data_IF_642432854862
#
_entry.id   IF_642432854862
#
_cell.length_a   1.000
_cell.length_b   1.000
_cell.length_c   1.000
_cell.angle_alpha   90.00
_cell.angle_beta   90.00
_cell.angle_gamma   90.00
#
_symmetry.space_group_name_H-M   'P 1'
#
loop_
_entity.id
_entity.type
_entity.pdbx_description
1 polymer ?
#
# COMPACT_ATOMS: atom_id res chain seq x y z
N UNK A 1 -2.26 22.84 18.94
CA UNK A 1 -1.61 22.25 18.08
C UNK A 1 -2.77 21.56 17.59
N UNK A 2 -4.03 21.28 16.51
CA UNK A 2 -4.96 20.41 16.12
C UNK A 2 -4.51 18.97 15.74
N UNK A 3 -4.93 18.02 15.66
CA UNK A 3 -4.41 16.67 15.07
C UNK A 3 -5.95 15.82 14.59
N UNK A 4 -5.80 15.34 13.94
CA UNK A 4 -6.83 14.49 13.14
C UNK A 4 -6.50 12.96 13.36
N UNK A 5 -6.58 12.32 13.99
CA UNK A 5 -6.60 10.91 14.24
C UNK A 5 -7.50 9.83 12.86
N UNK A 6 -7.50 9.63 11.56
CA UNK A 6 -7.99 9.27 10.56
C UNK A 6 -8.00 7.53 11.08
N UNK A 7 -8.99 6.89 10.93
CA UNK A 7 -9.09 5.69 11.37
C UNK A 7 -9.90 5.02 10.03
N UNK A 8 -9.44 4.63 8.47
CA UNK A 8 -10.21 3.53 7.58
C UNK A 8 -11.24 2.23 8.40
N UNK A 9 -12.25 2.04 7.83
CA UNK A 9 -13.36 1.03 8.85
C UNK A 9 -14.08 0.35 7.71
N UNK A 10 -14.33 -0.98 7.74
CA UNK A 10 -14.84 -1.74 6.88
C UNK A 10 -15.38 -3.14 7.26
N UNK A 11 -16.33 -2.93 7.69
CA UNK A 11 -17.12 -4.04 8.34
C UNK A 11 -16.49 -4.54 9.69
N UNK A 12 -16.47 -3.27 10.76
CA UNK A 12 -15.70 -3.78 11.84
C UNK A 12 -16.32 -3.78 12.97
N UNK A 13 -17.63 -3.91 13.28
CA UNK A 13 -19.04 -3.75 14.15
C UNK A 13 -18.29 -4.22 15.81
N UNK A 14 -17.68 -5.25 15.47
CA UNK A 14 -16.83 -6.31 16.66
C UNK A 14 -16.12 -5.41 17.38
N UNK A 15 -15.11 -5.00 16.70
CA UNK A 15 -13.92 -3.96 17.32
C UNK A 15 -14.15 -2.37 17.44
N UNK A 16 -14.55 -1.85 16.31
CA UNK A 16 -15.44 -0.28 16.78
C UNK A 16 -15.42 0.09 18.09
N UNK A 17 -16.42 -0.36 19.07
CA UNK A 17 -16.94 -0.05 20.38
C UNK A 17 -15.59 0.49 21.05
N UNK A 18 -15.03 -0.71 21.04
CA UNK A 18 -13.22 -0.72 22.17
C UNK A 18 -12.33 0.22 21.14
N UNK A 19 -12.45 0.45 20.04
CA UNK A 19 -11.57 1.32 19.68
C UNK A 19 -11.80 2.78 19.65
N UNK A 20 -13.13 2.90 19.53
CA UNK A 20 -13.43 4.19 19.85
C UNK A 20 -12.97 4.57 22.46
N UNK A 21 -13.56 3.25 22.79
CA UNK A 21 -13.10 3.49 23.92
C UNK A 21 -11.58 4.03 24.16
N UNK A 22 -10.67 2.82 23.40
CA UNK A 22 -9.22 3.28 23.81
C UNK A 22 -8.70 4.72 22.92
N UNK A 23 -9.39 4.86 21.69
CA UNK A 23 -8.85 5.97 21.19
C UNK A 23 -9.44 7.42 21.83
N UNK A 24 -10.43 7.10 22.52
CA UNK A 24 -11.07 8.17 23.30
C UNK A 24 -10.43 8.31 24.02
N UNK A 25 -9.57 8.04 25.40
CA UNK A 25 -8.62 7.38 26.70
C UNK A 25 -7.22 7.86 25.88
N UNK A 26 -6.84 8.03 24.86
CA UNK A 26 -5.83 8.63 23.78
C UNK A 26 -6.03 10.25 23.99
N UNK A 27 -6.57 10.64 23.22
CA UNK A 27 -7.49 11.92 22.67
C UNK A 27 -7.32 13.02 24.26
N UNK A 28 -7.60 12.02 25.60
CA UNK A 28 -7.43 12.55 26.60
C UNK A 28 -6.08 13.04 26.98
N UNK A 29 -5.27 11.64 26.92
CA UNK A 29 -3.67 11.69 27.24
C UNK A 29 -2.78 12.91 26.19
N UNK A 30 -2.99 12.47 25.06
CA UNK A 30 -2.26 13.57 23.64
C UNK A 30 -2.53 15.17 24.45
N UNK A 31 -3.87 15.23 25.14
CA UNK A 31 -4.11 16.77 25.59
C UNK A 31 -3.26 17.26 26.76
N UNK A 32 -3.33 15.72 27.65
CA UNK A 32 -2.72 16.35 29.09
C UNK A 32 -1.14 16.51 28.59
N UNK A 33 -0.51 15.73 27.81
CA UNK A 33 1.31 15.55 27.55
C UNK A 33 1.56 16.58 26.77
N UNK A 34 0.87 16.95 25.89
CA UNK A 34 1.40 17.32 24.53
C UNK A 34 0.50 18.64 24.17
N UNK A 35 -0.21 19.20 24.81
CA UNK A 35 -1.38 20.09 24.92
C UNK A 35 -1.77 20.32 23.42
N UNK A 36 -2.11 18.91 22.73
CA UNK A 36 -2.53 19.47 21.38
C UNK A 36 -4.19 19.10 21.43
N UNK A 37 -4.44 19.03 20.78
CA UNK A 37 -6.39 19.18 20.55
C UNK A 37 -6.10 17.96 19.66
N UNK A 38 -7.14 17.03 19.95
CA UNK A 38 -7.03 15.67 18.63
C UNK A 38 -8.58 15.58 18.92
N UNK A 39 -8.82 15.19 17.52
CA UNK A 39 -10.01 14.71 16.81
C UNK A 39 -9.63 12.92 16.43
N UNK A 40 -11.02 12.63 16.35
CA UNK A 40 -10.98 11.27 15.94
C UNK A 40 -11.50 10.87 14.16
N UNK A 41 -11.40 10.73 13.47
CA UNK A 41 -11.92 10.79 11.92
C UNK A 41 -12.27 9.67 11.60
N UNK A 42 -13.30 8.78 11.36
CA UNK A 42 -13.25 7.31 11.04
C UNK A 42 -14.38 7.52 9.93
N UNK A 43 -13.46 7.03 8.74
CA UNK A 43 -14.01 6.56 7.33
C UNK A 43 -14.44 5.59 7.39
N UNK A 44 -15.81 5.67 7.03
CA UNK A 44 -16.43 4.31 6.76
C UNK A 44 -16.47 3.92 5.23
N UNK A 45 -15.94 2.78 4.76
CA UNK A 45 -15.61 2.30 3.30
C UNK A 45 -16.83 1.55 2.99
N UNK A 46 -18.36 2.12 2.94
CA UNK A 46 -19.01 1.32 2.73
C UNK A 46 -19.43 0.15 3.18
N UNK A 47 -19.35 0.24 5.02
CA UNK A 47 -19.50 -1.16 5.50
C UNK A 47 -21.12 -1.91 5.19
N UNK A 48 -21.33 -2.68 4.99
CA UNK A 48 -22.73 -3.48 5.12
C UNK A 48 -23.20 -3.59 6.58
N UNK A 49 -22.38 -3.79 7.97
CA UNK A 49 -23.18 -3.78 9.07
C UNK A 49 -23.19 -2.65 9.67
N UNK A 50 -22.97 -2.45 10.91
CA UNK A 50 -23.56 -1.61 11.61
C UNK A 50 -22.62 -0.70 12.22
N UNK A 51 -21.40 -1.08 11.04
CA UNK A 51 -20.25 -0.08 11.58
C UNK A 51 -20.14 1.71 11.35
N UNK A 52 -21.65 2.12 10.56
CA UNK A 52 -21.86 3.52 9.71
C UNK A 52 -22.93 4.14 11.39
N UNK A 53 -23.27 3.12 12.10
CA UNK A 53 -24.16 3.49 12.93
C UNK A 53 -23.45 3.54 14.06
N UNK A 54 -22.75 2.98 14.63
CA UNK A 54 -21.39 3.02 15.62
C UNK A 54 -20.98 4.70 15.65
N UNK A 55 -20.23 4.70 14.22
CA UNK A 55 -19.55 5.96 14.06
C UNK A 55 -20.60 7.15 14.23
N UNK A 56 -21.86 6.93 14.20
CA UNK A 56 -22.56 8.16 13.91
C UNK A 56 -22.95 8.43 15.77
N UNK A 57 -23.08 7.34 16.26
CA UNK A 57 -23.68 7.44 17.72
C UNK A 57 -22.33 7.56 18.40
N UNK A 58 -21.21 7.42 18.45
CA UNK A 58 -19.57 7.60 18.83
C UNK A 58 -20.30 9.36 18.32
N UNK A 59 -20.33 10.06 17.63
CA UNK A 59 -20.45 11.16 17.22
C UNK A 59 -20.77 11.97 17.83
N UNK A 60 -22.50 11.45 17.62
CA UNK A 60 -23.20 12.24 18.59
C UNK A 60 -22.81 12.47 20.37
N UNK A 61 -22.33 11.43 21.01
CA UNK A 61 -21.48 11.34 22.36
C UNK A 61 -20.96 11.91 22.20
N UNK A 62 -19.63 12.02 21.53
CA UNK A 62 -18.09 12.68 21.39
C UNK A 62 -18.18 14.27 20.96
N UNK A 63 -18.15 14.80 21.22
CA UNK A 63 -17.28 15.98 20.26
C UNK A 63 -15.95 16.30 19.51
N UNK A 64 -15.38 15.09 19.80
CA UNK A 64 -14.22 14.73 19.12
C UNK A 64 -14.29 14.20 17.96
N UNK A 65 -14.93 13.38 18.08
CA UNK A 65 -15.72 12.12 16.87
C UNK A 65 -16.38 12.99 15.97
N UNK A 66 -15.47 12.31 14.93
CA UNK A 66 -16.68 12.95 13.40
C UNK A 66 -16.23 11.52 12.10
N UNK A 67 -17.16 11.44 11.34
CA UNK A 67 -17.36 10.27 10.45
C UNK A 67 -17.50 10.75 8.96
N UNK A 68 -17.03 10.25 7.67
CA UNK A 68 -17.24 10.03 6.53
C UNK A 68 -17.57 8.57 5.98
N UNK A 69 -18.75 8.66 5.38
CA UNK A 69 -19.22 7.52 4.75
C UNK A 69 -18.82 7.59 3.35
N UNK A 70 -18.01 6.19 2.66
CA UNK A 70 -17.99 6.19 1.43
C UNK A 70 -19.50 5.72 0.61
N UNK A 71 -19.90 6.15 -0.32
CA UNK A 71 -21.05 5.52 -1.30
C UNK A 71 -21.13 3.90 -1.22
N UNK A 72 -19.82 3.59 -1.53
CA UNK A 72 -19.40 2.28 -1.38
C UNK A 72 -18.33 1.74 -1.45
N UNK A 73 -17.80 0.47 -0.98
CA UNK A 73 -16.03 0.16 -0.56
C UNK A 73 -15.00 0.39 -2.15
N UNK A 74 -14.28 1.22 -1.62
CA UNK A 74 -13.09 1.75 -2.88
C UNK A 74 -11.68 1.11 -1.85
N UNK A 75 -11.85 0.55 -0.97
CA UNK A 75 -10.39 -0.71 -0.79
C UNK A 75 -9.81 0.97 0.37
N UNK A 76 -9.00 0.22 1.29
CA UNK A 76 -8.34 0.89 2.47
C UNK A 76 -7.55 2.30 1.63
N UNK A 77 -6.88 2.25 1.34
CA UNK A 77 -6.27 3.33 0.75
C UNK A 77 -6.71 4.49 -0.37
N UNK A 78 -7.72 3.73 -0.40
CA UNK A 78 -8.90 5.43 -1.11
C UNK A 78 -9.51 5.55 0.35
N UNK A 79 -10.38 4.96 1.51
CA UNK A 79 -10.54 4.86 2.43
C UNK A 79 -9.72 6.04 3.32
N UNK A 80 -8.28 5.82 3.48
CA UNK A 80 -7.39 6.69 4.16
C UNK A 80 -7.04 7.73 3.44
N UNK A 81 -7.10 7.90 2.17
CA UNK A 81 -7.22 8.99 0.91
C UNK A 81 -8.27 10.16 1.83
N UNK A 82 -9.46 9.10 1.80
CA UNK A 82 -10.25 10.53 1.78
C UNK A 82 -10.32 11.14 3.82
N UNK A 83 -10.10 10.46 3.89
CA UNK A 83 -9.69 10.82 5.21
C UNK A 83 -8.26 11.83 5.38
N UNK A 84 -7.30 11.74 4.37
CA UNK A 84 -6.28 12.46 4.98
C UNK A 84 -6.56 13.95 4.11
N UNK A 85 -7.19 13.59 2.54
CA UNK A 85 -7.94 14.83 1.78
C UNK A 85 -9.37 15.54 2.88
N UNK A 86 -10.02 15.13 4.32
CA UNK A 86 -10.98 15.46 4.52
C UNK A 86 -10.46 16.32 5.96
N UNK A 87 -8.82 15.75 6.07
CA UNK A 87 -8.06 16.46 7.26
C UNK A 87 -7.33 17.77 6.87
N UNK A 88 -7.27 18.32 5.81
CA UNK A 88 -6.81 19.34 4.83
C UNK A 88 -7.37 20.59 5.19
N UNK A 89 -6.47 22.02 5.67
CA UNK A 89 -6.91 22.67 6.61
C UNK A 89 -8.15 22.74 7.97
N UNK A 90 -8.12 21.57 8.22
CA UNK A 90 -8.68 21.10 9.52
C UNK A 90 -7.93 21.17 10.69
N UNK A 91 -6.93 20.51 10.28
CA UNK A 91 -5.44 20.30 11.42
C UNK A 91 -4.35 20.28 11.19
N UNK A 92 -3.41 20.26 12.06
CA UNK A 92 -1.80 20.92 11.99
C UNK A 92 -1.15 19.57 11.02
N UNK A 93 -1.67 18.49 12.02
CA UNK A 93 -1.20 17.36 11.49
C UNK A 93 -1.97 16.16 11.26
N UNK A 94 -1.63 15.06 10.53
CA UNK A 94 -2.80 13.89 11.07
C UNK A 94 -2.01 12.80 11.14
N UNK A 95 -2.80 11.78 11.84
CA UNK A 95 -2.40 10.50 11.74
C UNK A 95 -3.52 9.38 11.58
N UNK A 96 -2.41 8.32 10.98
CA UNK A 96 -3.02 7.16 10.39
C UNK A 96 -3.43 6.08 11.10
N UNK A 97 -4.69 5.60 11.85
CA UNK A 97 -3.88 4.06 12.60
C UNK A 97 -4.74 3.27 11.59
N UNK A 98 -4.89 1.39 12.31
CA UNK A 98 -5.87 0.77 11.62
C UNK A 98 -7.07 0.42 12.73
N UNK A 99 -8.12 0.39 12.43
CA UNK A 99 -9.01 0.35 13.39
C UNK A 99 -8.92 -0.95 14.43
N UNK A 100 -8.07 -2.23 14.33
CA UNK A 100 -7.96 -3.42 14.72
C UNK A 100 -7.31 -3.05 16.05
N UNK A 101 -6.80 -1.81 16.44
CA UNK A 101 -5.42 -1.60 17.33
C UNK A 101 -4.71 -2.98 17.67
N UNK A 102 -4.21 -3.25 16.37
CA UNK A 102 -2.32 -4.18 16.32
C UNK A 102 -1.72 -3.14 16.48
N UNK A 103 -1.53 -1.73 16.00
CA UNK A 103 -0.52 -1.14 16.15
C UNK A 103 -0.38 -0.44 17.57
N UNK A 104 0.10 -0.13 18.39
CA UNK A 104 0.03 0.64 19.88
C UNK A 104 0.10 2.28 19.56
N UNK A 105 -1.02 2.24 19.72
CA UNK A 105 -1.76 3.70 19.93
C UNK A 105 -0.95 4.82 20.89
N UNK A 106 -0.31 4.30 21.79
CA UNK A 106 0.21 4.91 22.77
C UNK A 106 1.70 5.98 22.11
N UNK A 107 2.34 5.25 20.82
CA UNK A 107 3.25 6.40 20.24
C UNK A 107 3.01 7.23 19.29
N UNK A 108 1.83 7.65 19.06
CA UNK A 108 1.18 8.69 19.04
C UNK A 108 1.61 9.57 19.45
N UNK A 109 1.58 10.24 21.15
CA UNK A 109 2.45 10.83 21.78
C UNK A 109 3.14 11.54 21.14
N UNK A 110 4.27 10.14 20.83
CA UNK A 110 5.91 10.42 20.61
C UNK A 110 5.76 11.01 18.97
N UNK A 111 4.84 10.80 18.38
CA UNK A 111 4.90 11.45 17.40
C UNK A 111 4.37 12.83 17.34
N UNK A 112 3.56 13.06 18.08
CA UNK A 112 3.03 14.59 18.00
C UNK A 112 4.24 15.61 18.81
N UNK A 113 5.31 15.17 19.95
CA UNK A 113 6.12 15.35 20.10
C UNK A 113 6.97 15.95 19.01
N UNK A 114 7.82 14.87 18.14
CA UNK A 114 8.35 15.10 16.48
C UNK A 114 8.10 15.85 16.19
N UNK A 115 6.55 16.28 15.77
CA UNK A 115 5.90 17.10 15.14
C UNK A 115 6.37 18.67 15.44
N UNK A 116 6.31 18.79 16.67
CA UNK A 116 6.39 19.82 17.82
C UNK A 116 7.98 20.21 17.77
N UNK A 117 8.85 19.06 17.57
CA UNK A 117 10.29 19.51 17.24
C UNK A 117 10.33 19.39 15.72
N UNK A 118 9.42 19.98 14.75
CA UNK A 118 9.79 20.27 13.64
C UNK A 118 9.70 19.32 12.28
N UNK A 119 9.77 18.24 12.68
CA UNK A 119 9.64 17.00 11.58
C UNK A 119 8.30 16.74 11.21
N UNK A 120 8.14 16.21 9.87
CA UNK A 120 6.66 16.47 8.99
C UNK A 120 6.14 14.93 8.74
N UNK A 121 7.04 13.92 8.83
CA UNK A 121 6.76 13.09 8.55
C UNK A 121 7.32 12.00 9.54
N UNK A 122 6.16 11.25 9.86
CA UNK A 122 6.83 10.09 11.43
C UNK A 122 6.17 8.93 11.40
N UNK A 123 6.78 7.64 10.81
CA UNK A 123 6.96 6.47 10.90
C UNK A 123 6.45 5.80 11.55
N UNK A 124 5.56 5.41 12.07
CA UNK A 124 5.56 3.76 12.93
C UNK A 124 6.11 2.53 12.59
N UNK A 125 6.77 2.28 13.46
CA UNK A 125 7.79 1.17 12.33
C UNK A 125 7.83 0.11 13.75
N UNK A 126 7.38 -1.08 12.78
CA UNK A 126 6.89 -2.28 13.55
C UNK A 126 8.80 -2.62 14.63
N UNK A 127 8.78 -2.98 15.20
CA UNK A 127 10.17 -4.09 15.89
C UNK A 127 9.81 -5.25 15.38
N UNK A 128 11.34 -5.84 15.34
CA UNK A 128 10.92 -7.79 14.92
C UNK A 128 10.24 -8.22 15.01
N UNK A 129 9.99 -9.25 13.99
CA UNK A 129 8.53 -10.17 14.00
C UNK A 129 9.24 -11.35 14.55
N UNK A 130 9.04 -11.54 15.61
CA UNK A 130 9.60 -13.23 16.33
C UNK A 130 8.89 -13.76 16.10
N UNK A 131 7.29 -13.59 15.52
CA UNK A 131 6.54 -14.62 15.56
C UNK A 131 6.53 -15.44 13.76
N UNK A 132 7.01 -15.17 12.93
CA UNK A 132 7.17 -16.05 11.56
C UNK A 132 7.90 -17.11 11.38
N UNK A 133 7.02 -17.96 10.93
CA UNK A 133 7.41 -19.37 10.63
C UNK A 133 8.99 -18.77 9.67
N UNK A 134 9.63 -19.95 8.95
CA UNK A 134 10.61 -19.83 8.38
C UNK A 134 10.35 -19.57 6.92
N UNK A 135 9.61 -19.89 6.35
CA UNK A 135 9.26 -19.78 5.11
C UNK A 135 8.53 -18.46 4.51
N UNK A 136 7.60 -17.77 5.71
CA UNK A 136 6.80 -16.34 5.71
C UNK A 136 8.05 -15.71 5.63
N UNK A 137 9.37 -15.86 6.25
CA UNK A 137 10.38 -14.42 6.89
C UNK A 137 11.62 -14.83 5.63
N UNK A 138 11.51 -15.63 4.94
CA UNK A 138 12.44 -16.04 3.48
C UNK A 138 11.56 -15.12 2.40
N UNK A 139 10.22 -15.44 2.08
CA UNK A 139 9.57 -15.11 1.02
C UNK A 139 9.59 -13.27 1.27
N UNK A 140 9.30 -13.07 2.23
CA UNK A 140 9.24 -11.81 2.92
C UNK A 140 10.48 -10.70 2.47
N UNK A 141 11.79 -11.43 2.87
CA UNK A 141 13.00 -11.19 2.75
C UNK A 141 13.21 -11.00 1.20
N UNK A 142 12.91 -12.07 0.50
CA UNK A 142 13.37 -11.92 -0.90
C UNK A 142 12.82 -11.09 -1.66
N UNK A 143 11.34 -10.48 -1.24
CA UNK A 143 10.41 -9.87 -1.79
C UNK A 143 11.44 -8.23 -1.41
N UNK A 144 11.10 -8.33 0.26
CA UNK A 144 12.15 -7.07 -0.01
C UNK A 144 13.41 -6.46 -0.49
N UNK A 145 14.43 -7.56 -0.69
CA UNK A 145 15.19 -7.29 -1.59
C UNK A 145 15.13 -7.00 -2.73
N UNK A 146 14.24 -7.61 -3.51
CA UNK A 146 13.64 -7.79 -4.77
C UNK A 146 13.35 -5.62 -4.97
N UNK A 147 12.07 -5.26 -3.82
CA UNK A 147 11.77 -3.89 -3.90
C UNK A 147 12.59 -3.08 -4.05
N UNK A 148 13.44 -3.20 -2.61
CA UNK A 148 15.18 -2.38 -2.50
C UNK A 148 15.79 -2.47 -3.70
N UNK A 149 16.37 -3.29 -4.70
CA UNK A 149 16.54 -3.19 -6.09
C UNK A 149 16.21 -2.31 -6.61
N UNK A 150 15.00 -1.84 -6.63
CA UNK A 150 13.95 -1.51 -7.40
C UNK A 150 13.91 0.58 -7.07
N UNK A 151 14.17 0.33 -5.12
CA UNK A 151 13.89 1.79 -5.00
C UNK A 151 14.39 1.39 -3.79
N UNK A 152 15.51 1.89 -3.51
CA UNK A 152 16.55 1.91 -2.57
C UNK A 152 15.89 2.63 -1.23
N UNK A 153 15.27 3.21 -1.88
CA UNK A 153 14.45 3.68 -0.36
C UNK A 153 13.19 3.12 0.47
N UNK A 154 12.73 2.37 0.25
CA UNK A 154 12.11 1.54 1.09
C UNK A 154 12.44 0.65 2.59
N UNK A 155 11.42 1.55 3.45
CA UNK A 155 11.65 1.51 4.72
C UNK A 155 11.18 0.11 5.02
N UNK A 156 12.24 -0.94 5.72
CA UNK A 156 11.73 -2.03 5.78
C UNK A 156 10.71 -2.14 7.44
N UNK A 157 9.62 -2.91 7.40
CA UNK A 157 8.43 -2.84 8.44
C UNK A 157 7.82 -1.71 9.15
N UNK A 158 7.59 -0.72 7.86
CA UNK A 158 6.54 0.36 7.95
C UNK A 158 5.48 0.09 7.55
N UNK A 159 4.58 0.39 8.66
CA UNK A 159 2.90 0.09 8.16
C UNK A 159 2.17 1.56 7.53
N UNK A 160 0.71 1.31 7.12
CA UNK A 160 0.19 2.61 6.80
C UNK A 160 -0.02 3.49 8.56
N UNK A 161 0.26 3.13 9.21
CA UNK A 161 0.62 3.80 10.41
C UNK A 161 1.43 5.10 10.58
N UNK A 162 1.38 6.28 10.42
CA UNK A 162 2.35 7.46 10.23
C UNK A 162 1.57 8.75 10.52
N UNK A 163 1.91 9.80 10.75
CA UNK A 163 1.77 11.04 11.42
C UNK A 163 2.53 11.96 10.36
N UNK A 164 1.56 12.70 9.61
CA UNK A 164 1.94 13.98 8.46
C UNK A 164 1.26 15.20 8.89
N UNK A 165 2.57 16.23 8.74
CA UNK A 165 1.94 17.80 8.87
C UNK A 165 0.89 18.33 7.83
N UNK A 166 0.28 18.93 8.00
CA UNK A 166 -1.11 19.98 7.04
C UNK A 166 0.15 20.20 5.63
N UNK A 167 1.47 21.16 5.88
CA UNK A 167 2.02 21.03 4.48
C UNK A 167 2.25 19.67 3.73
N UNK A 168 2.85 18.49 4.16
CA UNK A 168 2.97 17.39 3.57
C UNK A 168 1.71 16.34 2.81
N UNK A 169 0.50 16.70 3.50
CA UNK A 169 -0.87 16.66 3.01
C UNK A 169 -1.03 16.97 2.00
N UNK A 170 -0.80 18.54 1.92
CA UNK A 170 -0.84 19.39 0.91
C UNK A 170 -0.19 19.06 -0.47
N UNK A 171 1.12 18.41 -0.18
CA UNK A 171 2.26 17.96 -1.12
C UNK A 171 1.56 16.91 -1.86
N UNK A 172 1.06 15.98 -0.69
CA UNK A 172 0.68 14.43 -1.25
C UNK A 172 -0.59 14.57 -2.11
N UNK A 173 -1.24 15.77 -2.04
CA UNK A 173 -2.82 15.69 -2.83
C UNK A 173 -2.44 16.35 -4.57
N UNK A 174 -0.46 16.72 -4.56
CA UNK A 174 -0.48 17.09 -6.05
C UNK A 174 -0.38 15.63 -7.00
N UNK A 175 -0.05 14.41 -6.14
CA UNK A 175 -0.12 13.35 -6.68
C UNK A 175 -1.36 13.02 -7.49
N UNK A 176 -1.17 13.18 -9.20
CA UNK A 176 -2.43 12.50 -9.47
C UNK A 176 -2.85 10.94 -10.28
N UNK A 177 -1.94 10.59 -9.42
CA UNK A 177 -2.04 8.95 -9.19
C UNK A 177 -3.78 8.07 -8.65
N UNK A 178 -4.41 7.37 -9.70
CA UNK A 178 -4.99 6.74 -9.26
C UNK A 178 -4.98 5.09 -8.48
N UNK A 179 -3.63 4.37 -8.99
CA UNK A 179 -3.57 3.72 -8.51
C UNK A 179 -2.03 4.07 -7.17
N UNK A 180 -3.55 4.08 -6.09
CA UNK A 180 -2.24 4.53 -4.79
C UNK A 180 -1.60 3.35 -3.90
N UNK A 181 -0.15 3.54 -3.88
CA UNK A 181 0.41 2.81 -2.97
C UNK A 181 0.84 3.89 -2.04
N UNK A 182 0.54 4.73 -0.94
CA UNK A 182 0.35 5.51 -0.33
C UNK A 182 1.75 5.28 0.77
N UNK A 183 1.89 3.71 0.76
CA UNK A 183 4.13 3.75 1.39
C UNK A 183 4.74 4.00 0.34
N UNK A 184 5.10 4.09 -0.45
CA UNK A 184 5.92 4.61 -1.68
C UNK A 184 5.72 6.04 -1.80
N UNK A 185 4.53 6.56 -2.64
CA UNK A 185 4.31 8.00 -2.94
C UNK A 185 5.01 8.89 -1.57
N UNK A 186 4.23 8.70 -0.41
CA UNK A 186 4.79 9.48 0.50
C UNK A 186 5.90 9.51 1.17
N UNK A 187 6.91 8.61 0.79
CA UNK A 187 8.40 9.51 0.57
C UNK A 187 8.78 9.80 0.03
N UNK A 188 7.89 9.76 -1.42
CA UNK A 188 9.07 10.65 -2.52
C UNK A 188 8.92 11.97 -1.98
N UNK A 189 7.85 12.79 -1.56
CA UNK A 189 7.72 13.99 -0.67
C UNK A 189 8.82 14.82 -0.14
N UNK A 190 9.96 13.81 0.23
CA UNK A 190 11.21 14.67 0.21
C UNK A 190 10.98 15.70 1.32
N UNK A 191 10.02 15.29 2.39
CA UNK A 191 10.07 15.96 3.81
C UNK A 191 11.24 15.86 5.16
N UNK A 192 11.37 16.59 6.14
CA UNK A 192 11.84 16.08 6.94
C UNK A 192 11.19 14.75 7.92
N UNK A 193 11.96 13.37 8.03
CA UNK A 193 11.16 12.20 7.93
C UNK A 193 11.78 12.56 10.19
N UNK A 194 10.62 11.34 10.74
CA UNK A 194 11.00 10.84 11.72
C UNK A 194 10.41 9.54 11.81
N UNK A 195 10.89 8.56 13.08
CA UNK A 195 10.47 7.01 13.07
C UNK A 195 10.41 7.09 15.19
N UNK A 196 9.31 6.32 14.89
CA UNK A 196 8.69 5.58 16.22
C UNK A 196 8.60 4.03 16.32
N UNK A 197 9.38 3.86 17.36
CA UNK A 197 9.27 2.40 16.98
C UNK A 197 8.78 1.74 18.22
N UNK A 198 7.91 0.54 18.04
CA UNK A 198 6.82 -0.41 18.47
C UNK A 198 6.31 -1.52 17.97
N UNK A 199 6.33 -2.13 19.08
CA UNK A 199 5.32 -4.02 19.16
C UNK A 199 4.36 -3.88 18.94
N UNK A 200 3.97 -4.93 17.72
CA UNK A 200 2.94 -5.31 17.51
C UNK A 200 1.67 -5.69 17.89
N UNK A 201 1.11 -5.78 18.81
CA UNK A 201 -0.02 -6.14 19.33
C UNK A 201 -0.54 -7.26 19.17
N UNK A 202 -0.87 -8.57 19.33
CA UNK A 202 -2.19 -9.53 18.87
C UNK A 202 -3.44 -8.99 18.50
N UNK A 203 -3.69 -9.25 17.49
CA UNK A 203 -5.26 -9.04 17.02
C UNK A 203 -5.79 -9.78 18.39
N UNK A 204 -7.38 -8.62 18.65
CA UNK A 204 -8.16 -8.95 19.82
C UNK A 204 -9.31 -9.91 19.13
N UNK A 205 -9.71 -9.74 17.94
CA UNK A 205 -10.95 -10.04 17.26
C UNK A 205 -10.78 -10.38 15.93
N UNK A 206 -11.22 -11.20 14.96
CA UNK A 206 -10.80 -11.13 13.55
C UNK A 206 -10.52 -12.36 13.12
N UNK A 207 -11.12 -13.17 11.85
CA UNK A 207 -9.72 -13.83 11.18
C UNK A 207 -8.90 -13.19 10.21
N UNK A 208 -7.93 -13.97 9.95
CA UNK A 208 -6.86 -13.24 9.03
C UNK A 208 -7.82 -13.31 7.87
N UNK A 209 -8.34 -12.06 7.06
CA UNK A 209 -9.07 -12.42 5.58
C UNK A 209 -7.85 -12.12 4.58
N UNK A 210 -7.01 -12.30 4.41
CA UNK A 210 -5.75 -12.36 3.26
C UNK A 210 -5.21 -13.40 3.01
N UNK A 211 -5.95 -14.38 2.50
CA UNK A 211 -5.22 -15.78 1.82
C UNK A 211 -4.27 -15.41 1.29
N UNK A 212 -3.01 -16.61 0.69
CA UNK A 212 -1.91 -16.22 -0.22
C UNK A 212 -2.08 -16.09 -1.87
N UNK A 213 -3.04 -16.24 -2.34
CA UNK A 213 -3.46 -15.53 -3.51
C UNK A 213 -3.60 -14.04 -3.68
N UNK A 214 -4.43 -13.39 -2.77
CA UNK A 214 -4.12 -12.21 -2.36
C UNK A 214 -2.92 -11.03 -2.17
N UNK A 215 -2.06 -11.90 -1.27
CA UNK A 215 -1.06 -11.73 -0.87
C UNK A 215 0.20 -11.40 -2.36
N UNK A 216 0.01 -12.03 -3.13
CA UNK A 216 0.74 -12.54 -4.62
C UNK A 216 0.16 -11.40 -5.29
N UNK A 217 -1.03 -11.17 -5.55
CA UNK A 217 -1.77 -9.89 -6.55
C UNK A 217 -1.29 -8.79 -6.33
N UNK A 218 -1.30 -8.40 -4.36
CA UNK A 218 -0.95 -7.13 -4.10
C UNK A 218 0.69 -7.28 -4.34
N UNK A 219 1.18 -8.18 -4.17
CA UNK A 219 2.99 -8.08 -4.33
C UNK A 219 3.22 -7.50 -5.71
N UNK A 220 2.55 -8.27 -6.80
CA UNK A 220 2.66 -7.70 -8.18
C UNK A 220 2.14 -6.57 -8.28
N UNK A 221 0.55 -6.05 -8.24
CA UNK A 221 0.29 -4.56 -8.17
C UNK A 221 1.41 -3.88 -7.07
N UNK A 222 1.67 -4.00 -6.64
CA UNK A 222 3.30 -2.84 -6.02
C UNK A 222 4.11 -2.72 -7.01
N UNK A 223 4.87 -3.93 -7.53
CA UNK A 223 6.04 -3.74 -8.22
C UNK A 223 5.65 -3.18 -9.50
N UNK A 224 4.62 -3.81 -9.90
CA UNK A 224 4.10 -3.13 -11.54
C UNK A 224 4.09 -1.50 -11.38
N UNK A 225 3.57 -1.22 -9.87
CA UNK A 225 3.29 0.50 -10.14
C UNK A 225 4.34 0.78 -10.04
N UNK A 226 5.46 0.63 -9.39
CA UNK A 226 6.36 1.71 -9.04
C UNK A 226 7.72 1.54 -9.76
N UNK A 227 7.80 0.01 -10.71
CA UNK A 227 9.01 -0.30 -11.03
C UNK A 227 8.21 -1.00 -12.85
N UNK A 228 9.52 -0.64 -13.69
CA UNK A 228 9.17 -0.92 -15.34
C UNK A 228 10.37 -2.03 -15.57
N UNK A 229 10.85 -2.60 -14.09
CA UNK A 229 11.86 -3.37 -14.10
C UNK A 229 11.35 -5.21 -14.61
N UNK A 230 9.67 -5.82 -14.67
CA UNK A 230 9.58 -6.35 -15.27
C UNK A 230 9.27 -6.33 -16.48
N UNK A 231 9.01 -5.54 -17.30
CA UNK A 231 9.20 -4.57 -18.42
C UNK A 231 10.68 -5.11 -19.25
N UNK A 232 11.80 -4.21 -18.74
CA UNK A 232 13.10 -4.59 -18.71
C UNK A 232 13.54 -6.08 -18.80
N UNK A 233 13.43 -6.47 -17.64
CA UNK A 233 13.20 -8.05 -17.95
C UNK A 233 12.95 -8.93 -18.93
N UNK A 234 12.03 -8.63 -19.56
CA UNK A 234 11.32 -9.15 -20.29
C UNK A 234 11.93 -9.12 -21.73
N UNK A 235 11.89 -7.44 -21.80
CA UNK A 235 12.88 -7.20 -23.14
C UNK A 235 14.41 -7.77 -23.14
N UNK A 236 15.33 -7.54 -21.78
CA UNK A 236 16.31 -8.38 -22.16
C UNK A 236 16.42 -9.81 -22.36
N UNK A 237 15.30 -10.79 -22.46
CA UNK A 237 14.90 -11.93 -22.70
C UNK A 237 14.87 -12.02 -24.30
N UNK A 238 13.49 -11.35 -24.95
CA UNK A 238 13.73 -11.16 -25.70
C UNK A 238 15.00 -10.62 -26.27
N UNK A 239 15.63 -9.96 -26.47
CA UNK A 239 16.81 -9.72 -27.06
C UNK A 239 17.83 -10.97 -26.93
N UNK A 240 18.10 -11.62 -25.69
CA UNK A 240 18.52 -12.42 -25.48
C UNK A 240 18.47 -13.65 -26.98
N UNK A 241 17.11 -14.01 -26.89
CA UNK A 241 16.27 -15.16 -27.68
C UNK A 241 16.71 -14.55 -29.34
N UNK A 242 16.73 -13.63 -29.39
CA UNK A 242 16.64 -13.12 -30.66
C UNK A 242 18.28 -13.16 -31.33
N UNK A 243 19.48 -13.13 -30.12
CA UNK A 243 20.81 -13.29 -30.34
C UNK A 243 21.31 -15.15 -30.56
N UNK A 244 20.23 -15.52 -29.65
CA UNK A 244 20.39 -17.15 -29.99
C UNK A 244 19.79 -17.86 -30.86
N UNK A 245 19.12 -17.39 -31.52
CA UNK A 245 17.75 -17.62 -32.80
C UNK A 245 18.79 -17.32 -33.98
N UNK A 246 19.52 -15.98 -34.11
CA UNK A 246 20.32 -15.41 -35.14
C UNK A 246 21.63 -16.13 -35.54
N UNK A 247 22.22 -17.27 -34.06
CA UNK A 247 23.17 -18.02 -33.90
C UNK A 247 22.63 -19.01 -34.20
N UNK A 248 21.46 -19.61 -34.21
CA UNK A 248 21.13 -21.21 -34.82
C UNK A 248 20.91 -20.85 -36.05
N UNK A 249 20.44 -19.95 -36.50
CA UNK A 249 19.87 -20.05 -38.43
C UNK A 249 21.27 -20.10 -38.99
N UNK A 250 22.40 -19.20 -38.43
CA UNK A 250 23.70 -19.44 -39.15
C UNK A 250 23.83 -20.99 -39.15
N UNK A 251 24.39 -21.34 -37.71
CA UNK A 251 24.23 -22.92 -37.86
C UNK A 251 23.62 -23.80 -38.57
N UNK A 252 22.53 -23.91 -39.22
CA UNK A 252 21.17 -24.49 -39.63
C UNK A 252 21.50 -24.03 -41.08
N UNK A 253 22.39 -22.95 -41.64
CA UNK A 253 22.49 -22.49 -43.11
C UNK A 253 24.04 -23.48 -43.11
N UNK A 254 24.81 -23.14 -42.49
CA UNK A 254 26.25 -24.19 -42.54
C UNK A 254 26.22 -25.16 -42.65
N UNK A 255 24.84 -25.71 -41.88
CA UNK A 255 24.93 -27.26 -41.95
C UNK A 255 23.61 -27.79 -43.09
N UNK A 256 22.74 -27.18 -43.75
CA UNK A 256 22.69 -27.14 -45.36
C UNK A 256 23.33 -27.37 -46.12
N UNK A 257 24.44 -25.78 -46.41
CA UNK A 257 25.27 -26.26 -47.36
C UNK A 257 26.47 -27.73 -47.54
N UNK A 258 26.49 -27.85 -46.08
CA UNK A 258 27.36 -29.34 -46.06
C UNK A 258 26.30 -30.61 -46.57
N UNK A 259 25.04 -30.31 -46.60
CA UNK A 259 24.82 -31.54 -46.84
C UNK A 259 23.95 -32.22 -45.89
N UNK A 260 24.14 -31.89 -44.91
CA UNK A 260 23.79 -32.81 -43.53
C UNK A 260 21.94 -32.31 -43.62
N UNK A 261 21.00 -33.15 -43.50
CA UNK A 261 20.06 -33.55 -43.46
C UNK A 261 19.31 -33.15 -42.16
N UNK A 262 19.15 -32.28 -41.30
CA UNK A 262 18.64 -31.98 -39.80
C UNK A 262 17.25 -33.04 -39.12
N UNK A 263 17.61 -34.24 -38.82
CA UNK A 263 16.12 -34.38 -38.25
C UNK A 263 15.67 -33.60 -37.06
N UNK A 264 14.60 -32.85 -37.13
CA UNK A 264 14.65 -31.98 -35.98
C UNK A 264 13.51 -31.50 -35.99
N UNK A 265 12.11 -32.33 -36.43
CA UNK A 265 10.51 -32.69 -36.16
C UNK A 265 10.53 -31.90 -34.39
N UNK A 266 10.89 -32.70 -33.82
CA UNK A 266 10.67 -32.92 -32.03
C UNK A 266 11.34 -31.12 -31.44
N UNK A 267 12.65 -31.12 -32.06
CA UNK A 267 13.39 -30.05 -31.77
C UNK A 267 12.94 -28.56 -32.18
N UNK A 268 12.17 -28.57 -33.24
CA UNK A 268 10.98 -27.50 -33.89
C UNK A 268 10.16 -27.53 -33.06
N UNK A 269 9.24 -28.35 -33.09
CA UNK A 269 8.13 -27.66 -32.17
C UNK A 269 8.56 -27.16 -30.65
N UNK A 270 9.56 -27.88 -30.06
CA UNK A 270 9.02 -27.64 -28.55
C UNK A 270 9.88 -26.11 -28.82
N UNK A 271 11.05 -25.29 -29.72
CA UNK A 271 11.06 -24.39 -30.19
C UNK A 271 10.02 -23.88 -30.29
N UNK A 272 9.58 -23.68 -30.90
CA UNK A 272 8.13 -22.95 -31.63
C UNK A 272 7.32 -22.76 -30.21
N UNK A 273 6.71 -24.08 -29.23
CA UNK A 273 6.07 -23.82 -28.31
C UNK A 273 6.72 -23.01 -27.38
N UNK A 274 8.02 -22.83 -27.01
CA UNK A 274 8.89 -21.77 -25.85
C UNK A 274 8.79 -20.53 -26.55
N UNK A 275 9.20 -20.50 -27.78
CA UNK A 275 9.62 -19.10 -28.36
C UNK A 275 7.90 -18.14 -28.01
N UNK A 276 6.87 -19.40 -28.35
CA UNK A 276 5.55 -18.80 -28.18
C UNK A 276 4.93 -18.57 -26.91
N UNK A 277 5.56 -19.59 -26.12
CA UNK A 277 4.84 -19.16 -24.28
C UNK A 277 5.89 -17.74 -23.63
N UNK A 278 7.30 -17.73 -24.51
CA UNK A 278 8.09 -16.16 -23.99
C UNK A 278 7.24 -14.87 -24.41
N UNK A 279 6.79 -14.80 -26.08
CA UNK A 279 6.51 -13.34 -26.86
C UNK A 279 4.49 -13.64 -26.15
N UNK A 280 3.79 -14.52 -25.67
CA UNK A 280 2.81 -14.34 -25.31
C UNK A 280 2.73 -13.64 -23.39
N UNK A 281 4.05 -14.37 -22.99
CA UNK A 281 4.44 -13.85 -21.55
C UNK A 281 4.14 -12.11 -21.79
N UNK A 282 5.14 -11.80 -22.71
CA UNK A 282 5.53 -10.36 -22.67
C UNK A 282 4.42 -9.64 -23.01
N UNK A 283 3.79 -10.23 -23.90
CA UNK A 283 1.95 -9.35 -24.63
C UNK A 283 1.75 -9.12 -23.17
N UNK A 284 1.49 -10.42 -22.18
CA UNK A 284 1.01 -10.59 -20.85
C UNK A 284 1.20 -9.07 -19.67
N UNK A 285 2.65 -8.92 -20.04
CA UNK A 285 3.04 -8.07 -18.95
C UNK A 285 2.88 -6.97 -19.20
N UNK A 286 3.41 -6.83 -20.48
CA UNK A 286 3.00 -5.45 -21.08
C UNK A 286 0.99 -4.50 -21.57
N UNK A 287 0.10 -5.56 -21.19
CA UNK A 287 -1.25 -5.83 -21.25
C UNK A 287 -1.41 -4.81 -19.45
N UNK A 288 -0.71 -5.89 -18.49
CA UNK A 288 -0.95 -5.04 -17.51
C UNK A 288 -0.41 -3.39 -17.01
N UNK A 289 0.44 -3.43 -17.77
CA UNK A 289 0.79 -1.99 -17.49
C UNK A 289 0.18 -1.29 -18.50
N UNK A 290 0.00 -1.62 -19.43
CA UNK A 290 -1.72 -0.79 -20.41
C UNK A 290 -2.54 -0.29 -19.43
N UNK A 291 -3.30 -1.66 -18.57
CA UNK A 291 -4.25 -1.75 -18.17
C UNK A 291 -4.17 -1.06 -17.08
N UNK A 292 -3.05 -0.29 -15.95
CA UNK A 292 -2.75 1.05 -15.29
C UNK A 292 -2.93 2.08 -16.08
N UNK A 293 -2.08 2.53 -16.68
CA UNK A 293 -2.49 3.68 -17.70
C UNK A 293 -3.05 3.97 -18.40
N UNK A 294 -4.65 2.88 -18.76
CA UNK A 294 -6.15 3.37 -18.89
C UNK A 294 -6.49 3.46 -17.52
N UNK A 295 -6.06 3.10 -15.99
CA UNK A 295 -6.57 3.28 -14.72
C UNK A 295 -6.24 4.99 -14.72
N UNK A 296 -5.27 5.21 -15.13
CA UNK A 296 -4.69 6.94 -14.58
C UNK A 296 -4.88 7.70 -15.94
N UNK A 297 -5.54 7.35 -16.77
CA UNK A 297 -5.74 8.27 -18.18
C UNK A 297 -7.27 8.29 -17.84
N UNK A 298 -7.54 7.60 -17.37
CA UNK A 298 -9.08 7.73 -17.12
C UNK A 298 -9.39 8.39 -16.09
N UNK A 299 -8.93 8.61 -15.14
CA UNK A 299 -9.03 9.89 -13.85
C UNK A 299 -10.37 9.99 -13.58
N UNK A 300 -10.74 8.60 -12.94
CA UNK A 300 -12.31 8.48 -12.65
C UNK A 300 -12.03 9.14 -10.93
N UNK A 301 -13.07 9.49 -10.49
CA UNK A 301 -13.06 9.82 -9.14
C UNK A 301 -12.45 8.78 -8.19
N UNK A 302 -11.94 8.77 -7.24
CA UNK A 302 -11.17 7.76 -6.05
C UNK A 302 -12.50 6.97 -5.49
N UNK A 303 -13.58 7.97 -4.76
CA UNK A 303 -14.64 7.63 -3.47
C UNK A 303 -15.53 9.16 -4.15
N UNK A 304 -16.65 8.71 -3.18
CA UNK A 304 -17.93 9.73 -2.89
C UNK A 304 -18.03 9.71 -2.31
N UNK A 305 -18.50 10.80 -1.43
CA UNK A 305 -18.72 10.95 0.07
C UNK A 305 -20.32 10.74 -0.02
N UNK A 306 -21.19 9.93 0.82
CA UNK A 306 -22.59 9.90 1.01
C UNK A 306 -22.98 10.62 2.10
N UNK A 307 -21.98 10.25 3.36
CA UNK A 307 -22.98 10.99 4.21
C UNK A 307 -21.46 11.66 5.24
N UNK A 308 -21.97 12.55 6.01
CA UNK A 308 -20.69 13.08 7.16
C UNK A 308 -21.36 13.50 8.41
N UNK A 309 -20.94 13.02 9.67
CA UNK A 309 -21.43 13.43 10.71
C UNK A 309 -20.01 13.81 11.63
#
# INVERSE_FOLDING_TARGET
>A
MKINIVIPCYNEQEVLPKTLEVLGNLVVKIKAETGAETNLLLVDDGSRDTTWQLIREGADKHSYVRGIKLSHNRGHQNALWAGMEASIDHCDAMVSIDADLQDDENVIIDMVRQVQEGKDIIYGVRKERKTDTFFKRFTAQAFYKLMQSVDKEVVYNHADFRMMTNRTLKALMQYPERNLFLRAIVRQLGFQEGFVYYDRKAREAGESKYPLTKMLSFSIDGITSFSVAPLRFITFVGLLMTLVSFIMIIFALIEHFQGKTIQGWTSLLVSLWFIGGIITTGVGVTGVYIGKIYTEVKRRPRYFIEERV
#
